data_IF_690207477733
#
_entry.id   IF_690207477733
#
_cell.length_a   1.000
_cell.length_b   1.000
_cell.length_c   1.000
_cell.angle_alpha   90.00
_cell.angle_beta   90.00
_cell.angle_gamma   90.00
#
_symmetry.space_group_name_H-M   'P 1'
#
loop_
_entity.id
_entity.type
_entity.pdbx_description
1 polymer ?
#
# COMPACT_ATOMS: atom_id res chain seq x y z
N UNK A 1 -18.30 -19.03 -6.98
CA UNK A 1 -17.63 -19.66 -5.47
C UNK A 1 -17.82 -18.79 -4.63
N UNK A 2 -18.17 -19.06 -2.49
CA UNK A 2 -18.95 -18.68 -1.69
C UNK A 2 -17.79 -18.83 -0.96
N UNK A 3 -17.03 -18.19 -0.14
CA UNK A 3 -16.13 -18.18 1.04
C UNK A 3 -17.11 -19.23 2.15
N UNK A 4 -16.18 -20.42 2.99
CA UNK A 4 -17.12 -20.73 3.65
C UNK A 4 -17.36 -19.91 5.00
N UNK A 5 -16.58 -19.58 5.06
CA UNK A 5 -16.55 -18.40 6.00
C UNK A 5 -16.89 -16.59 5.71
N UNK A 6 -18.13 -16.27 5.92
CA UNK A 6 -18.15 -15.30 5.19
C UNK A 6 -17.53 -13.59 5.46
N UNK A 7 -16.39 -12.97 4.43
CA UNK A 7 -15.53 -11.68 5.23
C UNK A 7 -16.08 -10.36 4.74
N UNK A 8 -16.35 -9.32 5.62
CA UNK A 8 -17.04 -7.72 5.00
C UNK A 8 -15.35 -7.24 4.53
N UNK A 9 -15.41 -6.61 3.52
CA UNK A 9 -14.34 -5.82 3.02
C UNK A 9 -14.77 -4.67 3.03
N UNK A 10 -14.13 -3.34 3.88
CA UNK A 10 -14.28 -2.14 3.54
C UNK A 10 -13.05 -1.39 3.01
N UNK A 11 -13.22 -0.73 2.46
CA UNK A 11 -11.70 -0.35 1.31
C UNK A 11 -11.31 1.08 1.52
N UNK A 12 -10.47 2.07 2.74
CA UNK A 12 -10.33 3.45 2.56
C UNK A 12 -9.59 3.76 1.82
N UNK A 13 -9.62 5.14 1.30
CA UNK A 13 -8.72 5.65 0.43
C UNK A 13 -8.50 7.23 0.85
N UNK A 14 -7.52 7.57 0.75
CA UNK A 14 -7.03 8.44 1.33
C UNK A 14 -5.43 9.09 0.35
N UNK A 15 -6.00 10.38 -0.19
CA UNK A 15 -4.72 11.02 -1.23
C UNK A 15 -4.84 12.36 -0.63
N UNK A 16 -2.77 12.32 -0.46
CA UNK A 16 -2.44 13.90 -0.28
C UNK A 16 -2.55 14.97 -1.65
N UNK A 17 -3.02 16.19 -0.96
CA UNK A 17 -2.96 17.51 -2.12
C UNK A 17 -1.84 17.97 -2.56
N UNK A 18 -1.21 18.05 -1.06
CA UNK A 18 0.16 18.54 -1.08
C UNK A 18 1.67 18.06 -1.18
N UNK A 19 1.54 16.49 -0.74
CA UNK A 19 2.39 15.54 -1.01
C UNK A 19 1.64 14.31 -2.01
N UNK A 20 2.67 14.05 -2.55
CA UNK A 20 2.62 12.87 -3.36
C UNK A 20 1.78 11.81 -2.66
N UNK A 21 0.84 11.10 -2.08
CA UNK A 21 0.68 10.49 -0.79
C UNK A 21 -0.69 9.63 -1.15
N UNK A 22 -1.09 8.42 -2.09
CA UNK A 22 -2.21 7.27 -1.87
C UNK A 22 -2.06 6.28 -0.91
N UNK A 23 -2.63 6.49 -0.07
CA UNK A 23 -2.91 5.35 1.16
C UNK A 23 -4.15 5.01 0.68
N UNK A 24 -4.12 3.16 0.71
CA UNK A 24 -5.05 2.29 0.57
C UNK A 24 -5.36 1.50 1.58
N UNK A 25 -6.49 1.57 3.00
CA UNK A 25 -6.21 0.56 4.12
C UNK A 25 -7.83 -0.42 3.84
N UNK A 26 -7.22 -1.36 3.17
CA UNK A 26 -8.65 -2.29 3.34
C UNK A 26 -9.18 -3.09 4.73
N UNK A 27 -9.77 -2.64 5.33
CA UNK A 27 -10.46 -3.59 6.70
C UNK A 27 -11.30 -4.90 6.29
N UNK A 28 -10.68 -5.86 7.21
CA UNK A 28 -11.69 -7.00 6.90
C UNK A 28 -12.41 -7.42 8.19
N UNK A 29 -13.21 -7.71 8.15
CA UNK A 29 -14.42 -7.93 9.19
C UNK A 29 -14.83 -9.25 9.20
N UNK A 30 -14.93 -10.38 9.75
CA UNK A 30 -15.46 -11.61 9.75
C UNK A 30 -15.07 -12.95 10.86
N UNK A 31 -15.41 -13.79 10.43
CA UNK A 31 -15.43 -14.79 11.51
C UNK A 31 -14.07 -15.58 10.79
N UNK A 32 -13.11 -16.36 11.94
CA UNK A 32 -12.38 -17.65 11.41
C UNK A 32 -11.10 -17.31 10.72
N UNK A 33 -9.95 -17.84 9.82
CA UNK A 33 -9.33 -18.11 9.46
C UNK A 33 -9.09 -17.32 7.98
N UNK A 34 -8.56 -16.65 6.88
CA UNK A 34 -8.34 -16.36 5.67
C UNK A 34 -7.14 -16.23 5.47
N UNK A 35 -6.99 -16.84 4.12
CA UNK A 35 -5.80 -16.40 3.16
C UNK A 35 -5.83 -14.74 2.57
N UNK A 36 -5.14 -13.95 2.58
CA UNK A 36 -5.82 -12.58 1.67
C UNK A 36 -4.73 -11.96 0.92
N UNK A 37 -5.30 -11.55 -0.22
CA UNK A 37 -4.19 -10.86 -0.96
C UNK A 37 -4.61 -9.22 -1.31
N UNK A 38 -3.90 -8.34 -1.06
CA UNK A 38 -3.99 -7.28 -1.71
C UNK A 38 -3.22 -7.41 -2.95
N UNK A 39 -4.08 -6.84 -4.27
CA UNK A 39 -3.34 -7.24 -5.84
C UNK A 39 -3.45 -5.89 -6.31
N UNK A 40 -2.20 -5.35 -6.93
CA UNK A 40 -1.80 -4.75 -7.71
C UNK A 40 -1.79 -4.83 -9.18
N UNK A 41 -2.45 -4.40 -10.19
CA UNK A 41 -1.99 -4.47 -11.34
C UNK A 41 -1.39 -3.33 -12.33
N UNK A 42 -0.03 -3.89 -13.00
CA UNK A 42 0.66 -2.96 -13.61
C UNK A 42 0.55 -2.59 -15.29
N UNK A 43 0.84 -1.45 -15.38
CA UNK A 43 1.23 -1.28 -16.97
C UNK A 43 1.74 -2.08 -17.51
N UNK A 44 1.80 -2.10 -18.99
CA UNK A 44 3.24 -2.74 -19.76
C UNK A 44 4.11 -2.16 -19.86
N UNK A 45 4.32 -1.30 -19.42
CA UNK A 45 5.87 -0.78 -19.15
C UNK A 45 6.10 -0.60 -18.01
N UNK A 46 5.38 -1.37 -16.84
CA UNK A 46 6.22 -1.06 -15.54
C UNK A 46 7.48 -1.86 -14.92
N UNK A 47 8.42 -1.20 -15.08
CA UNK A 47 9.28 -2.01 -14.49
C UNK A 47 9.51 -2.47 -13.05
N UNK A 48 9.35 -3.38 -12.70
CA UNK A 48 9.23 -3.70 -11.34
C UNK A 48 9.98 -4.56 -10.05
N UNK A 49 10.43 -4.22 -8.89
CA UNK A 49 10.84 -4.61 -8.24
C UNK A 49 10.77 -4.44 -6.78
N UNK A 50 10.88 -5.45 -6.13
CA UNK A 50 11.19 -5.39 -4.73
C UNK A 50 12.57 -4.30 -4.27
N UNK A 51 12.03 -3.73 -3.19
CA UNK A 51 13.22 -3.29 -2.50
C UNK A 51 13.51 -3.68 -0.82
N UNK A 52 14.96 -3.84 -0.14
CA UNK A 52 15.01 -3.83 0.99
C UNK A 52 14.49 -2.03 1.71
N UNK A 53 13.57 -2.04 2.28
CA UNK A 53 13.58 -1.08 3.32
C UNK A 53 13.02 -2.38 4.63
N UNK A 54 14.17 -0.76 5.82
CA UNK A 54 14.47 -1.72 6.77
C UNK A 54 13.03 -2.20 8.15
N UNK A 55 11.92 -1.40 7.51
CA UNK A 55 10.97 -1.98 8.90
C UNK A 55 9.36 -2.05 8.08
N UNK A 56 9.60 -2.06 6.69
CA UNK A 56 8.38 -2.45 5.77
C UNK A 56 8.51 -3.08 4.63
N UNK A 57 7.69 -4.54 4.25
CA UNK A 57 8.17 -4.95 2.46
C UNK A 57 7.67 -3.81 1.63
N UNK A 58 8.27 -3.67 0.56
CA UNK A 58 8.36 -2.30 -0.23
C UNK A 58 8.58 -2.85 -1.37
N UNK A 59 8.19 -2.32 -2.69
CA UNK A 59 8.49 -2.35 -3.81
C UNK A 59 8.50 -1.19 -4.24
N UNK A 60 9.56 -0.96 -5.66
CA UNK A 60 9.20 0.25 -6.57
C UNK A 60 9.24 -0.20 -7.76
N UNK A 61 8.58 0.40 -8.63
CA UNK A 61 7.75 0.95 -9.50
C UNK A 61 8.29 1.89 -10.61
N UNK A 62 8.90 1.47 -11.76
CA UNK A 62 9.76 2.59 -12.72
C UNK A 62 8.81 2.53 -13.96
N UNK A 63 8.46 3.70 -14.89
CA UNK A 63 8.22 3.51 -15.86
C UNK A 63 8.33 4.43 -16.39
N UNK A 64 9.71 3.39 -17.41
CA UNK A 64 10.63 3.98 -18.11
C UNK A 64 10.07 4.88 -19.42
N UNK A 65 8.72 4.97 -19.82
CA UNK A 65 8.53 5.39 -21.36
C UNK A 65 8.21 7.18 -20.86
N UNK A 66 8.18 7.21 -19.65
CA UNK A 66 7.59 8.59 -18.80
C UNK A 66 8.97 9.41 -17.53
N UNK A 67 9.71 8.31 -17.77
CA UNK A 67 10.24 8.58 -16.16
C UNK A 67 9.51 9.37 -14.92
N UNK A 68 8.65 8.15 -14.80
CA UNK A 68 8.15 8.12 -13.48
C UNK A 68 8.65 7.07 -12.43
N UNK A 69 8.10 7.39 -11.04
CA UNK A 69 8.44 6.22 -10.39
C UNK A 69 7.72 6.37 -9.06
N UNK A 70 7.65 5.16 -8.21
CA UNK A 70 6.73 5.08 -7.36
C UNK A 70 7.50 3.99 -6.68
N UNK A 71 6.54 4.41 -5.35
CA UNK A 71 7.35 3.38 -4.04
C UNK A 71 5.87 2.46 -3.61
N UNK A 72 5.69 1.62 -3.26
CA UNK A 72 4.83 1.04 -2.57
C UNK A 72 5.11 0.27 -1.43
N UNK A 73 4.57 0.38 -0.23
CA UNK A 73 4.80 0.24 1.13
C UNK A 73 3.55 -0.75 1.85
N UNK A 74 3.72 -1.70 2.59
CA UNK A 74 2.58 -2.05 3.03
C UNK A 74 2.83 -2.70 4.79
N UNK A 75 2.13 -2.44 5.38
CA UNK A 75 1.58 -2.45 6.60
C UNK A 75 0.67 -3.42 7.15
N UNK A 76 0.17 -4.26 7.93
CA UNK A 76 -0.84 -4.91 8.61
C UNK A 76 -1.11 -5.79 9.67
N UNK A 77 -2.34 -5.67 10.51
CA UNK A 77 -2.72 -6.08 11.58
C UNK A 77 -3.71 -7.11 11.50
N UNK A 78 -3.61 -7.70 12.95
CA UNK A 78 -4.78 -9.33 13.22
C UNK A 78 -4.18 -9.88 12.59
N UNK A 79 -2.91 -10.42 12.48
CA UNK A 79 -1.97 -11.40 12.05
C UNK A 79 -2.39 -12.88 12.99
N UNK A 80 -2.46 -14.10 12.92
CA UNK A 80 -2.32 -14.89 13.40
C UNK A 80 -1.21 -15.53 13.57
N UNK A 81 -0.18 -15.30 12.54
CA UNK A 81 0.78 -15.73 12.96
C UNK A 81 1.96 -14.77 12.26
N UNK A 82 3.05 -15.11 12.65
CA UNK A 82 4.33 -14.34 12.00
C UNK A 82 4.40 -15.06 10.31
N UNK A 83 5.61 -13.92 9.32
CA UNK A 83 6.09 -12.76 9.49
C UNK A 83 4.86 -11.70 9.73
N UNK A 84 5.18 -10.45 10.65
CA UNK A 84 4.35 -9.08 11.45
C UNK A 84 3.56 -8.42 10.02
N UNK A 85 4.62 -8.99 8.18
CA UNK A 85 4.39 -7.85 7.20
C UNK A 85 3.83 -8.72 6.60
N UNK A 86 3.24 -8.38 5.50
CA UNK A 86 2.55 -8.98 3.98
C UNK A 86 3.99 -9.31 3.30
N UNK A 87 3.56 -10.80 2.48
CA UNK A 87 4.92 -11.43 2.02
C UNK A 87 4.12 -10.58 0.76
N UNK A 88 5.19 -9.98 -0.42
CA UNK A 88 5.32 -9.54 -1.20
C UNK A 88 5.74 -10.75 -2.53
N UNK A 89 4.53 -10.72 -3.54
CA UNK A 89 5.11 -11.63 -4.75
C UNK A 89 4.99 -10.38 -5.96
N UNK A 90 5.94 -10.88 -6.73
CA UNK A 90 5.63 -10.81 -8.24
C UNK A 90 4.89 -11.51 -8.86
N UNK A 91 3.61 -11.46 -9.63
CA UNK A 91 2.95 -12.94 -10.42
C UNK A 91 2.73 -12.19 -12.02
N UNK A 92 2.83 -13.22 -12.72
CA UNK A 92 2.33 -12.69 -14.01
C UNK A 92 0.98 -12.76 -14.09
N UNK A 93 0.73 -11.53 -15.20
CA UNK A 93 -0.73 -11.18 -15.35
C UNK A 93 -0.58 -10.64 -16.71
N UNK A 94 -2.15 -10.35 -17.45
CA UNK A 94 -2.97 -10.00 -18.33
C UNK A 94 -3.67 -8.78 -18.51
N UNK A 95 -3.17 -7.78 -19.65
CA UNK A 95 -3.88 -6.52 -19.60
C UNK A 95 -4.17 -6.48 -21.36
N UNK A 96 -5.78 -6.69 -21.41
CA UNK A 96 -6.47 -6.62 -22.81
C UNK A 96 -6.92 -5.32 -23.26
N UNK A 97 -6.34 -4.42 -24.14
CA UNK A 97 -7.59 -3.11 -24.18
C UNK A 97 -7.96 -3.60 -25.57
N UNK A 98 -8.20 -4.65 -26.12
CA UNK A 98 -8.90 -5.22 -27.30
C UNK A 98 -9.34 -6.47 -27.46
N UNK A 99 -10.68 -6.48 -27.36
CA UNK A 99 -11.31 -7.79 -27.23
C UNK A 99 -10.34 -8.70 -28.39
N UNK A 100 -10.00 -10.28 -27.41
CA UNK A 100 -9.93 -11.48 -28.30
C UNK A 100 -7.97 -10.89 -28.69
N UNK A 101 -7.41 -10.08 -27.72
CA UNK A 101 -5.71 -10.19 -27.64
C UNK A 101 -5.31 -9.73 -25.86
N UNK A 102 -4.39 -10.25 -25.77
CA UNK A 102 -3.79 -10.51 -24.53
C UNK A 102 -2.63 -9.81 -24.23
N UNK A 103 -2.18 -8.86 -23.65
CA UNK A 103 -0.74 -8.48 -23.64
C UNK A 103 0.02 -9.20 -22.34
N UNK A 104 0.86 -9.43 -22.15
CA UNK A 104 1.48 -9.88 -20.66
C UNK A 104 1.38 -9.09 -19.47
N UNK A 105 2.11 -8.42 -18.82
CA UNK A 105 2.37 -7.50 -17.83
C UNK A 105 2.62 -8.50 -16.45
N UNK A 106 2.41 -8.10 -15.45
CA UNK A 106 3.11 -8.34 -13.93
C UNK A 106 1.64 -7.31 -12.98
N UNK A 107 1.75 -8.15 -11.91
CA UNK A 107 1.09 -8.01 -10.96
C UNK A 107 1.91 -7.67 -9.58
N UNK A 108 1.84 -7.18 -8.39
CA UNK A 108 1.78 -7.73 -7.32
C UNK A 108 1.13 -7.88 -6.43
N UNK A 109 1.14 -8.71 -5.65
CA UNK A 109 0.18 -9.78 -4.46
C UNK A 109 1.14 -9.39 -3.10
N UNK A 110 0.41 -8.51 -2.19
CA UNK A 110 0.76 -8.58 -0.74
C UNK A 110 0.00 -9.56 -0.25
N UNK A 111 0.33 -10.96 0.23
CA UNK A 111 -0.26 -11.43 0.72
C UNK A 111 0.05 -11.91 2.36
N UNK A 112 -1.15 -12.43 3.05
CA UNK A 112 -1.06 -12.53 4.35
C UNK A 112 -1.79 -13.49 5.06
N UNK A 113 -1.63 -14.18 5.95
CA UNK A 113 -2.89 -14.74 6.85
C UNK A 113 -3.19 -14.04 7.97
N UNK A 114 -5.00 -13.91 7.79
CA UNK A 114 -5.20 -13.21 9.13
C UNK A 114 -6.69 -13.82 9.50
N UNK A 115 -7.02 -13.44 11.01
CA UNK A 115 -7.86 -14.03 11.64
C UNK A 115 -8.98 -13.04 11.52
N UNK A 116 -9.79 -12.53 12.66
CA UNK A 116 -11.44 -12.38 12.35
C UNK A 116 -11.87 -10.68 12.03
N UNK A 117 -10.71 -10.10 12.74
CA UNK A 117 -10.70 -8.49 12.35
C UNK A 117 -9.46 -8.16 12.27
N UNK A 118 -9.08 -7.36 10.86
CA UNK A 118 -7.44 -7.31 10.62
C UNK A 118 -7.81 -6.54 9.54
N UNK A 119 -6.59 -5.49 8.79
CA UNK A 119 -6.43 -4.85 7.85
C UNK A 119 -5.17 -5.00 7.30
N UNK A 120 -4.95 -4.32 6.14
CA UNK A 120 -4.04 -4.26 5.13
C UNK A 120 -3.70 -3.31 4.68
N UNK A 121 -2.58 -2.09 4.60
CA UNK A 121 -2.86 -0.90 4.05
C UNK A 121 -1.25 -0.86 3.27
N UNK A 122 -1.57 -0.39 2.59
CA UNK A 122 -0.88 0.08 1.09
C UNK A 122 -0.31 1.45 1.04
N UNK A 123 1.10 2.17 1.29
CA UNK A 123 1.16 3.42 1.32
C UNK A 123 1.84 3.91 -0.21
N UNK A 124 1.41 4.28 -1.15
CA UNK A 124 1.70 4.60 -2.56
C UNK A 124 2.42 6.09 -2.42
N UNK A 125 3.72 6.32 -3.26
CA UNK A 125 4.60 7.30 -2.58
C UNK A 125 5.04 7.23 -4.27
N UNK A 126 4.44 8.38 -5.49
CA UNK A 126 4.94 9.06 -6.02
C UNK A 126 6.52 9.65 -6.11
N UNK A 127 7.80 9.30 -6.59
CA UNK A 127 9.20 9.72 -6.18
C UNK A 127 9.07 11.35 -6.87
N UNK A 128 8.74 10.98 -8.06
CA UNK A 128 8.82 12.08 -9.28
C UNK A 128 8.22 13.24 -9.27
N UNK A 129 7.00 12.91 -8.38
CA UNK A 129 6.28 14.23 -8.21
C UNK A 129 6.91 15.14 -6.99
N UNK A 130 8.17 15.94 -7.46
CA UNK A 130 8.66 16.53 -6.29
C UNK A 130 8.13 17.86 -5.79
N UNK A 131 8.31 17.50 -4.37
CA UNK A 131 7.48 18.32 -3.24
C UNK A 131 8.08 17.69 -2.41
N UNK A 132 9.19 18.93 -1.35
CA UNK A 132 9.89 19.89 -1.16
C UNK A 132 10.88 19.88 -2.14
N UNK A 133 11.15 21.42 -1.96
CA UNK A 133 12.73 22.07 -3.00
C UNK A 133 13.27 21.08 -2.74
N UNK A 134 14.02 20.18 -1.65
CA UNK A 134 15.32 19.96 -1.07
C UNK A 134 15.76 18.41 -1.69
N UNK A 135 14.63 18.07 -2.82
CA UNK A 135 15.29 17.35 -3.91
C UNK A 135 15.32 15.74 -3.43
N UNK A 136 14.64 15.66 -2.60
CA UNK A 136 15.08 14.21 -1.87
C UNK A 136 13.44 13.71 -2.09
N UNK A 137 13.69 12.53 -1.94
CA UNK A 137 12.21 11.34 -1.68
C UNK A 137 11.47 11.29 -0.62
N UNK A 138 10.45 11.11 -0.84
CA UNK A 138 9.26 10.71 0.54
C UNK A 138 9.71 9.12 1.09
N UNK A 139 9.65 9.03 2.04
CA UNK A 139 9.86 7.70 2.62
C UNK A 139 9.31 7.41 4.11
N UNK A 140 8.77 5.89 4.07
CA UNK A 140 7.92 5.67 4.97
C UNK A 140 9.10 5.85 6.22
N UNK A 141 8.21 6.50 7.31
CA UNK A 141 8.87 6.31 8.85
C UNK A 141 7.88 4.90 9.55
N UNK A 142 7.09 5.54 9.38
CA UNK A 142 6.20 4.83 10.53
C UNK A 142 4.77 4.35 9.67
N UNK A 143 4.03 3.29 9.68
CA UNK A 143 2.69 2.99 9.53
C UNK A 143 2.51 2.19 10.09
N UNK A 144 1.42 2.32 11.06
CA UNK A 144 0.53 1.47 12.42
C UNK A 144 -0.77 1.16 11.83
N UNK A 145 -1.42 0.41 12.12
CA UNK A 145 -2.84 -0.29 12.16
C UNK A 145 -3.27 -0.36 13.81
N UNK A 146 -4.27 -0.11 14.11
CA UNK A 146 -5.40 -0.55 15.12
C UNK A 146 -6.64 -1.05 15.21
N UNK A 147 -6.34 -2.73 14.46
CA UNK A 147 -7.94 -3.27 14.37
C UNK A 147 -8.84 -2.89 15.46
N UNK A 148 -9.03 -2.60 16.74
CA UNK A 148 -9.66 -2.56 17.22
C UNK A 148 -10.63 -0.83 16.86
N UNK A 149 -9.72 -0.26 17.15
CA UNK A 149 -10.33 0.95 16.50
C UNK A 149 -10.14 1.54 15.57
N UNK A 150 -10.03 1.03 14.58
CA UNK A 150 -10.00 1.12 12.73
C UNK A 150 -9.26 2.09 12.89
N UNK A 151 -8.08 2.37 13.58
CA UNK A 151 -6.98 3.26 13.14
C UNK A 151 -5.93 3.22 12.59
N UNK A 152 -6.08 4.21 11.77
CA UNK A 152 -4.20 4.28 10.92
C UNK A 152 -2.82 5.53 11.43
N UNK A 153 -2.01 5.16 12.04
CA UNK A 153 -1.22 6.54 11.75
C UNK A 153 0.00 5.97 10.64
N UNK A 154 0.54 7.24 9.81
CA UNK A 154 1.70 6.99 9.16
C UNK A 154 2.13 8.45 8.87
N UNK A 155 3.70 8.22 9.41
CA UNK A 155 4.93 8.83 9.19
C UNK A 155 5.56 8.77 8.48
N UNK A 156 5.63 9.80 7.01
CA UNK A 156 6.09 10.55 6.01
C UNK A 156 7.48 11.73 6.37
N UNK A 157 8.55 10.81 5.75
CA UNK A 157 9.88 12.20 5.86
C UNK A 157 10.05 12.49 4.37
N UNK A 158 10.61 13.38 4.22
CA UNK A 158 11.38 14.04 3.04
C UNK A 158 12.15 15.36 3.55
N UNK A 159 13.83 14.85 3.13
CA UNK A 159 14.61 16.22 3.55
C UNK A 159 14.12 16.65 5.09
N UNK A 160 13.96 18.15 5.49
CA UNK A 160 13.86 18.54 6.46
C UNK A 160 12.06 18.73 6.94
N UNK A 161 11.56 17.68 6.03
CA UNK A 161 9.94 18.05 6.50
C UNK A 161 9.38 16.24 6.94
N UNK A 162 8.64 16.74 7.51
CA UNK A 162 7.80 15.22 8.30
C UNK A 162 6.61 15.72 7.81
N UNK A 163 5.75 14.00 7.84
CA UNK A 163 4.21 14.48 7.38
C UNK A 163 3.36 13.32 8.14
N UNK A 164 3.36 14.06 9.45
CA UNK A 164 2.35 12.58 10.24
C UNK A 164 0.98 12.70 9.83
N UNK A 165 0.48 11.43 9.80
CA UNK A 165 -1.14 11.05 9.14
C UNK A 165 -1.96 10.65 10.15
N UNK A 166 -3.12 10.70 10.45
CA UNK A 166 -3.83 10.19 11.49
C UNK A 166 -5.31 9.69 10.87
N UNK A 167 -5.99 8.72 10.44
CA UNK A 167 -7.04 8.20 10.14
C UNK A 167 -7.59 7.29 10.97
N UNK A 168 -9.60 7.42 10.76
CA UNK A 168 -10.29 6.41 11.73
C UNK A 168 -11.51 6.13 10.73
N UNK A 169 -11.69 6.46 10.22
CA UNK A 169 -12.64 6.32 8.89
C UNK A 169 -13.72 7.35 9.14
N UNK A 170 -13.83 8.45 9.85
CA UNK A 170 -14.80 9.25 10.37
C UNK A 170 -13.66 11.15 9.82
N UNK A 171 -12.51 10.91 10.55
CA UNK A 171 -11.68 12.21 10.71
C UNK A 171 -10.30 11.81 10.03
N UNK A 172 -9.86 12.87 9.45
CA UNK A 172 -8.22 12.75 9.06
C UNK A 172 -8.07 13.18 9.38
N UNK A 173 -6.54 13.21 10.04
CA UNK A 173 -5.51 15.00 10.77
C UNK A 173 -4.36 14.58 10.08
N UNK A 174 -4.02 15.84 9.56
CA UNK A 174 -2.67 15.88 8.97
C UNK A 174 -1.80 16.94 9.35
N UNK A 175 -0.67 16.63 9.90
CA UNK A 175 0.20 17.58 10.57
C UNK A 175 1.46 17.41 9.89
N UNK A 176 1.89 18.60 9.23
CA UNK A 176 2.89 18.97 8.37
C UNK A 176 4.09 19.96 9.33
N UNK A 177 5.20 19.14 9.74
CA UNK A 177 6.38 20.28 10.11
C UNK A 177 7.68 20.07 9.57
N UNK A 178 8.40 21.15 10.01
CA UNK A 178 10.08 21.12 9.50
C UNK A 178 10.39 20.30 11.06
N UNK A 179 11.92 20.02 10.50
CA UNK A 179 12.60 18.44 11.54
C UNK A 179 13.03 19.31 12.06
#
# INVERSE_FOLDING_TARGET
>A
MRLEQPLLHRRWLLMGKSVPLLLIIDWLEGEGRHEVEQRFQLHLDAAAGTVNEEFYPAVKIDYPANALSMQICWAACGQDSQPEHPQIELVPSWVSEIYGSKQESVSFVAKLVTGENSGIAAVVLPQDLRLPADGKEWRLEQLDLNRTEQTVTLTLICGSHRLDVKANGEQVYWNMRDL
#
